data_IF_651759336170
#
_entry.id   IF_651759336170
#
_cell.length_a   1.000
_cell.length_b   1.000
_cell.length_c   1.000
_cell.angle_alpha   90.00
_cell.angle_beta   90.00
_cell.angle_gamma   90.00
#
_symmetry.space_group_name_H-M   'P 1'
#
loop_
_entity.id
_entity.type
_entity.pdbx_description
1 polymer ?
#
# COMPACT_ATOMS: atom_id res chain seq x y z
N UNK A 1 -12.19 4.32 -15.60
CA UNK A 1 -13.16 4.41 -14.54
C UNK A 1 -12.83 5.03 -13.39
N UNK A 2 -13.75 5.30 -12.71
CA UNK A 2 -13.77 6.30 -11.45
C UNK A 2 -14.92 6.46 -10.70
N UNK A 3 -14.48 6.10 -8.98
CA UNK A 3 -15.54 5.82 -7.88
C UNK A 3 -15.01 5.16 -6.57
N UNK A 4 -15.31 4.50 -5.88
CA UNK A 4 -14.99 4.14 -4.97
C UNK A 4 -15.43 2.30 -5.08
N UNK A 5 -14.76 1.54 -4.00
CA UNK A 5 -14.90 0.02 -4.20
C UNK A 5 -16.09 0.20 -3.55
N UNK A 6 -17.65 -0.59 -4.25
CA UNK A 6 -18.66 -0.48 -3.17
C UNK A 6 -18.56 -1.67 -1.74
N UNK A 7 -18.86 -1.64 -0.85
CA UNK A 7 -19.24 -2.77 0.25
C UNK A 7 -19.71 -3.53 -0.05
N UNK A 8 -20.83 -3.84 -0.87
CA UNK A 8 -20.97 -4.88 -1.67
C UNK A 8 -20.41 -5.72 -2.64
N UNK A 9 -18.83 -5.39 -2.62
CA UNK A 9 -17.74 -6.42 -2.71
C UNK A 9 -17.54 -7.31 -1.93
N UNK A 10 -18.02 -7.90 -0.31
CA UNK A 10 -17.57 -8.69 -0.04
C UNK A 10 -19.35 -9.46 -0.20
N UNK A 11 -20.14 -9.48 -1.19
CA UNK A 11 -21.03 -10.55 -0.97
C UNK A 11 -20.02 -12.01 -2.12
N UNK A 12 -18.87 -11.22 -2.92
CA UNK A 12 -18.16 -12.36 -3.89
C UNK A 12 -17.30 -12.97 -3.09
N UNK A 13 -18.47 -14.22 -3.02
CA UNK A 13 -17.40 -15.02 -1.78
C UNK A 13 -16.87 -16.32 -2.60
N UNK A 14 -17.49 -16.39 -3.90
CA UNK A 14 -16.65 -16.95 -4.86
C UNK A 14 -15.09 -16.00 -5.82
N UNK A 15 -14.95 -14.92 -5.27
CA UNK A 15 -14.25 -13.89 -6.01
C UNK A 15 -12.90 -14.64 -5.66
N UNK A 16 -11.80 -14.76 -6.86
CA UNK A 16 -10.07 -15.05 -6.53
C UNK A 16 -9.14 -14.33 -7.23
N UNK A 17 -10.21 -13.52 -7.88
CA UNK A 17 -9.10 -12.62 -8.39
C UNK A 17 -9.62 -11.24 -8.30
N UNK A 18 -9.34 -9.99 -8.58
CA UNK A 18 -9.64 -8.56 -7.91
C UNK A 18 -8.94 -7.79 -8.47
N UNK A 19 -9.07 -7.50 -10.03
CA UNK A 19 -8.66 -6.61 -10.78
C UNK A 19 -8.74 -5.36 -10.83
N UNK A 20 -8.29 -4.22 -10.20
CA UNK A 20 -8.57 -2.84 -10.69
C UNK A 20 -7.92 -1.70 -10.97
N UNK A 21 -6.44 -2.09 -11.43
CA UNK A 21 -5.25 -1.20 -11.71
C UNK A 21 -5.23 -0.78 -12.88
N UNK A 22 -4.61 0.71 -12.95
CA UNK A 22 -4.56 1.44 -13.97
C UNK A 22 -5.96 2.15 -14.23
N UNK A 23 -6.26 2.61 -12.53
CA UNK A 23 -7.77 3.37 -13.41
C UNK A 23 -8.00 4.47 -12.35
N UNK A 24 -8.84 5.35 -12.01
CA UNK A 24 -9.33 6.52 -11.29
C UNK A 24 -9.83 6.37 -9.95
N UNK A 25 -10.40 5.23 -9.36
CA UNK A 25 -10.83 4.81 -8.24
C UNK A 25 -9.89 5.46 -7.06
N UNK A 26 -10.99 6.21 -6.22
CA UNK A 26 -10.43 6.66 -5.12
C UNK A 26 -11.05 6.14 -3.39
N UNK A 27 -11.23 6.84 -2.54
CA UNK A 27 -11.67 6.49 -0.85
C UNK A 27 -10.78 5.35 -0.53
N UNK A 28 -11.26 4.94 0.22
CA UNK A 28 -10.56 3.94 1.68
C UNK A 28 -11.07 2.26 1.39
N UNK A 29 -10.15 1.20 1.77
CA UNK A 29 -10.35 0.12 0.98
C UNK A 29 -11.58 0.05 2.11
N UNK A 30 -12.78 -0.69 1.72
CA UNK A 30 -14.01 -1.02 2.38
C UNK A 30 -13.76 -2.32 3.43
N UNK A 31 -14.08 -2.35 4.56
CA UNK A 31 -14.14 -3.35 5.06
C UNK A 31 -14.30 -4.62 5.02
N UNK A 32 -15.53 -4.40 4.03
CA UNK A 32 -15.84 -5.79 3.70
C UNK A 32 -14.88 -6.52 2.38
N UNK A 33 -14.14 -5.74 1.93
CA UNK A 33 -12.93 -6.53 1.43
C UNK A 33 -12.79 -8.11 2.21
N UNK A 34 -12.20 -7.51 3.62
CA UNK A 34 -12.01 -9.15 4.36
C UNK A 34 -12.67 -10.13 4.17
N UNK A 35 -14.16 -10.06 3.88
CA UNK A 35 -15.14 -11.02 3.53
C UNK A 35 -15.29 -11.35 2.16
N UNK A 36 -13.81 -11.72 1.59
CA UNK A 36 -13.74 -12.64 0.47
C UNK A 36 -13.15 -14.11 0.62
N UNK A 37 -13.36 -14.90 1.33
CA UNK A 37 -12.58 -16.05 2.04
C UNK A 37 -12.09 -16.64 0.60
N UNK A 38 -12.07 -16.80 -0.67
CA UNK A 38 -11.39 -17.14 -1.42
C UNK A 38 -10.56 -16.49 -1.93
N UNK A 39 -10.38 -14.99 -2.29
CA UNK A 39 -9.22 -14.13 -2.68
C UNK A 39 -7.83 -14.58 -2.69
N UNK A 40 -7.19 -14.42 -4.06
CA UNK A 40 -6.28 -15.13 -3.62
C UNK A 40 -5.11 -14.07 -4.62
N UNK A 41 -5.73 -12.98 -5.13
CA UNK A 41 -4.93 -11.63 -5.93
C UNK A 41 -5.86 -10.60 -5.53
N UNK A 42 -4.68 -9.54 -5.50
CA UNK A 42 -5.82 -7.93 -5.25
C UNK A 42 -4.67 -7.11 -6.32
N UNK A 43 -5.21 -6.62 -7.24
CA UNK A 43 -3.96 -5.50 -7.66
C UNK A 43 -5.08 -4.44 -7.81
N UNK A 44 -4.53 -3.64 -6.83
CA UNK A 44 -5.60 -1.79 -7.17
C UNK A 44 -4.83 -1.21 -6.84
N UNK A 45 -3.01 -1.38 -7.58
CA UNK A 45 -2.24 -0.28 -7.99
C UNK A 45 -2.53 0.68 -9.10
N UNK A 46 -1.65 1.72 -9.02
CA UNK A 46 -1.85 2.98 -9.94
C UNK A 46 -3.47 3.53 -10.18
N UNK A 47 -3.98 4.03 -8.74
CA UNK A 47 -5.17 4.68 -8.20
C UNK A 47 -5.23 5.47 -7.84
N UNK A 48 -5.96 5.73 -7.13
CA UNK A 48 -6.51 7.13 -5.83
C UNK A 48 -6.53 7.01 -4.79
N UNK A 49 -6.61 5.54 -4.02
CA UNK A 49 -7.05 5.38 -3.08
C UNK A 49 -6.13 5.38 -1.81
N UNK A 50 -6.98 6.12 -0.78
CA UNK A 50 -5.91 6.72 0.42
C UNK A 50 -6.78 5.62 1.88
N UNK A 51 -6.04 6.42 3.00
CA UNK A 51 -7.09 6.02 4.13
C UNK A 51 -5.48 5.00 4.54
N UNK A 52 -5.75 4.42 6.32
CA UNK A 52 -5.21 3.59 6.60
C UNK A 52 -5.41 2.17 6.05
N UNK A 53 -4.16 1.30 6.31
CA UNK A 53 -4.45 -0.26 6.24
C UNK A 53 -4.77 -0.66 6.98
N UNK A 54 -5.72 -0.93 7.62
CA UNK A 54 -6.32 -0.93 8.96
C UNK A 54 -6.36 -2.96 8.59
N UNK A 55 -5.46 -3.40 9.68
CA UNK A 55 -5.26 -4.83 10.30
C UNK A 55 -6.70 -5.52 9.22
N UNK A 56 -7.89 -5.24 10.42
CA UNK A 56 -9.14 -5.91 10.30
C UNK A 56 -9.51 -6.68 8.64
N UNK A 57 -9.54 -5.35 7.75
CA UNK A 57 -9.52 -5.88 6.75
C UNK A 57 -8.73 -7.06 5.83
N UNK A 58 -7.43 -7.11 6.57
CA UNK A 58 -6.75 -8.53 5.85
C UNK A 58 -7.09 -9.63 6.82
N UNK A 59 -7.15 -9.45 7.73
CA UNK A 59 -7.64 -10.71 8.50
C UNK A 59 -8.08 -11.40 8.37
N UNK A 60 -9.33 -11.81 7.23
CA UNK A 60 -10.38 -12.24 6.68
C UNK A 60 -9.83 -12.92 5.28
N UNK A 61 -8.23 -12.45 4.70
CA UNK A 61 -7.88 -13.00 3.61
C UNK A 61 -7.31 -13.86 3.73
N UNK A 62 -7.39 -15.07 4.47
CA UNK A 62 -6.42 -15.96 4.44
C UNK A 62 -5.85 -16.69 3.50
N UNK A 63 -6.56 -16.13 2.29
CA UNK A 63 -5.77 -17.14 0.63
C UNK A 63 -4.77 -16.32 0.29
N UNK A 64 -4.82 -15.09 0.23
CA UNK A 64 -4.34 -13.81 -0.26
C UNK A 64 -2.67 -14.21 -0.39
N UNK A 65 -2.45 -14.47 -1.25
CA UNK A 65 -0.84 -14.52 -1.60
C UNK A 65 -0.10 -13.20 -2.65
N UNK A 66 -0.99 -12.79 -3.17
CA UNK A 66 -0.49 -11.29 -4.15
C UNK A 66 -1.26 -10.44 -3.77
N UNK A 67 -0.46 -8.95 -3.60
CA UNK A 67 -1.33 -7.59 -3.17
C UNK A 67 -0.34 -6.57 -3.59
N UNK A 68 -0.89 -5.82 -4.35
CA UNK A 68 -0.19 -4.86 -5.09
C UNK A 68 -1.29 -3.69 -4.72
N UNK A 69 -0.59 -2.72 -3.98
CA UNK A 69 -1.40 -1.47 -3.51
C UNK A 69 -0.61 -0.25 -4.16
N UNK A 70 0.52 -0.50 -4.66
CA UNK A 70 1.57 0.45 -5.23
C UNK A 70 1.10 1.82 -6.11
N UNK A 71 1.43 2.57 -5.79
CA UNK A 71 1.28 4.15 -6.72
C UNK A 71 0.18 4.37 -6.68
N UNK A 72 -0.44 4.48 -5.01
CA UNK A 72 -2.05 5.33 -4.31
C UNK A 72 -1.43 6.31 -3.38
N UNK A 73 -2.28 6.62 -2.61
CA UNK A 73 -2.08 7.67 -1.84
C UNK A 73 -2.58 7.13 -0.16
N UNK A 74 -2.41 5.31 0.15
CA UNK A 74 -2.26 4.99 1.67
C UNK A 74 -1.71 5.92 2.57
N UNK A 75 -1.44 5.90 3.37
CA UNK A 75 -1.10 6.57 4.44
C UNK A 75 -1.38 6.56 6.17
N UNK A 76 -0.86 6.42 6.91
CA UNK A 76 -0.58 5.81 8.61
C UNK A 76 0.34 4.76 8.42
N UNK A 77 0.37 4.02 10.15
CA UNK A 77 1.49 3.38 10.19
C UNK A 77 1.27 2.03 9.31
N UNK A 78 2.78 1.92 9.06
CA UNK A 78 2.94 0.77 7.87
C UNK A 78 2.65 -0.87 8.64
N UNK A 79 1.67 -1.26 7.77
CA UNK A 79 0.94 -2.19 8.38
C UNK A 79 1.61 -3.73 8.81
N UNK A 80 2.22 -3.84 9.52
CA UNK A 80 2.93 -5.31 10.19
C UNK A 80 2.35 -6.21 10.31
N UNK A 81 0.95 -5.49 10.97
CA UNK A 81 -0.27 -7.13 11.43
C UNK A 81 -0.22 -8.09 9.95
N UNK A 82 -0.58 -7.67 9.13
CA UNK A 82 -1.24 -8.16 8.53
C UNK A 82 -0.10 -9.10 7.13
N UNK A 83 1.37 -9.06 7.64
CA UNK A 83 2.46 -9.03 7.24
C UNK A 83 2.31 -10.20 7.86
N UNK A 84 2.27 -10.40 9.35
CA UNK A 84 2.80 -11.48 10.12
C UNK A 84 1.42 -12.66 9.40
N UNK A 85 0.34 -12.22 9.46
CA UNK A 85 -0.70 -13.24 9.20
C UNK A 85 -0.59 -13.84 7.82
N UNK A 86 -0.37 -13.16 6.83
CA UNK A 86 -0.33 -13.16 5.24
C UNK A 86 1.04 -13.99 4.77
N UNK A 87 0.64 -14.89 3.89
CA UNK A 87 2.13 -15.79 3.19
C UNK A 87 2.20 -15.27 1.86
N UNK A 88 2.55 -13.59 2.06
CA UNK A 88 2.27 -13.68 0.14
C UNK A 88 3.36 -13.82 -0.47
N UNK A 89 3.38 -14.27 -1.68
CA UNK A 89 4.13 -14.78 -2.95
C UNK A 89 4.85 -13.44 -3.34
N UNK A 90 3.82 -12.11 -3.44
CA UNK A 90 4.39 -10.87 -4.12
C UNK A 90 3.37 -9.89 -3.40
N UNK A 91 4.28 -8.93 -2.73
CA UNK A 91 3.51 -7.81 -2.18
C UNK A 91 4.16 -6.06 -2.72
N UNK A 92 3.03 -5.60 -3.45
CA UNK A 92 3.55 -4.30 -4.05
C UNK A 92 3.01 -3.12 -2.61
N UNK A 93 3.57 -2.25 -2.59
CA UNK A 93 3.16 -1.04 -1.37
C UNK A 93 3.83 0.13 -2.00
N UNK A 94 5.02 -0.21 -2.98
CA UNK A 94 5.70 1.08 -3.25
C UNK A 94 4.79 2.45 -3.53
N UNK A 95 5.26 3.64 -3.56
CA UNK A 95 4.67 5.34 -3.92
C UNK A 95 3.53 4.82 -3.13
N UNK A 96 3.42 4.82 -1.70
CA UNK A 96 2.56 5.11 -0.97
C UNK A 96 3.04 6.09 0.36
N UNK A 97 2.34 7.02 1.07
CA UNK A 97 2.49 7.83 2.48
C UNK A 97 2.77 7.38 3.52
N UNK A 98 3.28 5.98 4.20
CA UNK A 98 3.15 5.58 5.05
C UNK A 98 4.18 6.14 6.28
N UNK A 99 3.37 6.06 7.25
CA UNK A 99 4.42 7.03 8.42
C UNK A 99 5.47 6.34 9.06
N UNK A 100 5.63 4.79 9.30
CA UNK A 100 6.41 4.07 9.94
C UNK A 100 6.95 3.24 8.81
N UNK A 101 8.35 2.75 9.25
CA UNK A 101 9.11 1.84 8.74
C UNK A 101 8.30 0.16 9.31
N UNK A 102 8.80 -0.96 8.58
CA UNK A 102 8.52 -2.25 8.73
C UNK A 102 9.80 -2.37 9.47
N UNK A 103 9.69 -2.97 10.76
CA UNK A 103 11.02 -3.72 11.00
C UNK A 103 11.79 -4.81 10.23
N UNK A 104 12.60 -4.76 9.05
CA UNK A 104 13.07 -4.91 8.39
C UNK A 104 14.23 -6.23 8.74
N UNK A 105 14.22 -6.25 9.87
CA UNK A 105 14.88 -7.65 10.04
C UNK A 105 13.40 -9.17 10.60
N UNK A 106 12.55 -8.47 10.25
CA UNK A 106 11.63 -9.67 10.23
C UNK A 106 11.22 -10.08 9.00
N UNK A 107 11.48 -9.16 7.73
CA UNK A 107 11.20 -9.91 6.44
C UNK A 107 11.39 -10.45 5.52
N UNK A 108 10.67 -11.71 4.92
CA UNK A 108 11.45 -12.58 4.28
C UNK A 108 12.01 -11.92 3.18
N UNK A 109 13.21 -12.23 3.08
CA UNK A 109 13.98 -12.02 1.69
C UNK A 109 14.37 -12.28 0.51
N UNK A 110 12.70 -13.03 0.51
CA UNK A 110 12.44 -13.36 -1.46
C UNK A 110 11.51 -11.99 -1.73
N UNK A 111 11.09 -10.85 -0.84
CA UNK A 111 9.99 -9.89 -1.18
C UNK A 111 11.06 -8.40 -1.81
N UNK A 112 10.73 -8.45 -2.90
CA UNK A 112 10.57 -6.87 -3.58
C UNK A 112 9.62 -5.99 -2.84
N UNK A 113 10.04 -5.04 -2.25
CA UNK A 113 9.41 -3.53 -1.99
C UNK A 113 9.74 -2.46 -2.39
N UNK A 114 9.03 -1.56 -2.46
CA UNK A 114 10.31 -0.35 -2.37
C UNK A 114 8.88 0.54 -1.48
N UNK A 115 9.16 1.53 -0.68
CA UNK A 115 8.47 2.35 0.21
C UNK A 115 8.78 3.55 0.18
N UNK A 116 8.28 4.91 0.25
CA UNK A 116 8.21 6.12 0.49
C UNK A 116 7.49 6.51 1.92
N UNK A 117 8.57 7.34 2.58
CA UNK A 117 8.65 7.60 3.72
C UNK A 117 8.79 9.33 3.96
N UNK A 118 7.77 10.00 3.73
CA UNK A 118 8.99 11.63 3.68
C UNK A 118 9.29 12.02 2.61
N UNK A 119 10.48 12.44 2.41
CA UNK A 119 11.78 12.08 1.11
C UNK A 119 12.25 11.33 0.82
N UNK A 120 12.39 10.24 1.63
CA UNK A 120 13.11 9.25 1.32
C UNK A 120 12.53 8.11 0.66
N UNK A 121 12.74 7.48 -0.24
CA UNK A 121 12.61 6.39 -0.89
C UNK A 121 13.22 4.88 -0.56
N UNK A 122 12.45 4.14 0.17
CA UNK A 122 13.67 2.63 0.30
C UNK A 122 13.24 2.07 -0.76
N UNK A 123 13.98 1.03 -1.44
CA UNK A 123 14.13 -0.10 -1.85
C UNK A 123 14.77 -1.49 -1.19
N UNK A 124 13.78 -2.49 -0.95
CA UNK A 124 14.30 -3.09 -0.77
C UNK A 124 14.59 -4.21 -1.80
N UNK A 125 15.64 -4.93 -1.93
CA UNK A 125 16.20 -5.72 -3.51
C UNK A 125 16.65 -7.50 -2.91
N UNK A 126 15.53 -8.06 -3.01
CA UNK A 126 15.82 -9.45 -2.43
C UNK A 126 17.45 -10.10 -2.88
N UNK A 127 18.32 -10.69 -2.08
CA UNK A 127 19.25 -11.20 -2.09
C UNK A 127 19.34 -12.25 -2.83
N UNK A 128 20.30 -12.90 -3.78
CA UNK A 128 19.87 -14.07 -4.47
C UNK A 128 20.77 -15.70 -3.06
N UNK A 129 20.30 -16.35 -3.26
CA UNK A 129 20.26 -17.68 -2.07
C UNK A 129 21.59 -17.71 -2.51
N UNK A 130 22.50 -18.10 -1.51
CA UNK A 130 23.83 -18.15 -0.79
C UNK A 130 24.41 -16.81 -0.42
N UNK A 131 23.57 -15.21 -0.41
CA UNK A 131 24.24 -14.35 -0.01
C UNK A 131 24.65 -14.40 1.41
N UNK A 132 25.48 -14.04 2.09
CA UNK A 132 25.48 -14.01 3.81
C UNK A 132 24.56 -12.92 4.46
N UNK A 133 23.74 -12.71 5.13
CA UNK A 133 23.12 -11.98 5.61
C UNK A 133 24.25 -10.90 6.30
N UNK A 134 24.23 -10.23 5.53
CA UNK A 134 25.06 -8.40 5.58
C UNK A 134 23.52 -7.84 6.10
N UNK A 135 23.63 -6.67 7.22
CA UNK A 135 22.98 -5.46 7.63
C UNK A 135 21.53 -5.37 6.48
N UNK A 136 20.53 -6.00 6.56
CA UNK A 136 19.15 -5.83 5.61
C UNK A 136 18.54 -4.23 5.72
N UNK A 137 19.19 -3.48 5.87
CA UNK A 137 19.16 -1.98 5.61
C UNK A 137 18.42 -2.09 4.22
N UNK A 138 17.38 -1.61 3.61
CA UNK A 138 17.08 -1.14 2.24
C UNK A 138 17.81 -0.31 1.57
N UNK A 139 18.21 -0.20 0.40
CA UNK A 139 18.83 1.14 -0.49
C UNK A 139 17.68 2.36 0.22
N UNK A 140 18.48 3.34 0.04
CA UNK A 140 17.55 4.25 0.36
C UNK A 140 18.33 5.58 -0.92
N UNK A 141 16.97 6.41 -1.24
CA UNK A 141 17.51 7.65 -2.15
C UNK A 141 16.36 8.67 -1.41
N UNK A 142 16.83 9.84 -1.07
CA UNK A 142 16.63 11.05 -0.70
C UNK A 142 16.02 11.89 -2.04
N UNK A 143 14.77 12.44 -2.03
CA UNK A 143 13.96 12.97 -2.51
C UNK A 143 14.07 14.81 -2.33
N UNK A 144 14.57 15.95 -3.10
CA UNK A 144 14.53 16.94 -2.41
C UNK A 144 13.12 17.68 -2.29
N UNK A 145 13.07 18.11 -0.83
CA UNK A 145 12.01 19.04 -0.61
C UNK A 145 11.74 19.95 -2.09
N UNK A 146 10.19 19.38 -2.52
CA UNK A 146 9.70 20.11 -3.14
C UNK A 146 8.77 21.41 -2.07
N UNK A 147 9.30 22.53 -1.79
CA UNK A 147 8.92 23.97 -1.31
C UNK A 147 7.28 24.08 -1.85
N UNK A 148 6.49 23.41 -0.85
CA UNK A 148 4.81 23.67 -1.34
C UNK A 148 4.72 25.14 -1.76
N UNK A 149 4.51 25.38 -2.40
CA UNK A 149 4.07 26.53 -2.91
C UNK A 149 2.93 26.97 -1.96
N UNK A 150 2.65 27.04 -0.51
CA UNK A 150 1.43 27.14 -0.32
C UNK A 150 0.61 28.69 -1.27
N UNK A 151 -0.83 27.53 -0.86
CA UNK A 151 -2.01 28.76 -2.13
C UNK A 151 -2.14 29.67 -1.18
N UNK A 152 -1.61 30.77 -1.41
CA UNK A 152 -1.80 32.09 -0.87
C UNK A 152 -3.24 32.51 -0.98
N UNK A 153 -3.52 33.11 0.53
CA UNK A 153 -4.74 33.57 0.61
C UNK A 153 -5.10 34.81 -0.17
N UNK A 154 -6.25 34.32 -1.37
CA UNK A 154 -6.17 35.25 -2.32
C UNK A 154 -6.75 35.96 -1.15
N UNK A 155 -6.84 37.11 -0.68
CA UNK A 155 -7.76 38.64 -0.42
C UNK A 155 -9.09 38.52 -1.11
N UNK A 156 -10.40 38.14 -0.59
CA UNK A 156 -11.00 38.75 -1.02
C UNK A 156 -11.53 40.38 -1.44
N UNK A 157 -11.70 41.26 -2.88
CA UNK A 157 -11.89 42.50 -2.47
C UNK A 157 -13.44 42.63 -2.19
N UNK A 158 -14.20 42.47 -1.35
CA UNK A 158 -15.30 43.01 -0.86
C UNK A 158 -15.50 43.89 0.72
N UNK A 159 -14.69 44.47 0.91
CA UNK A 159 -15.27 46.08 1.55
C UNK A 159 -14.65 47.02 0.82
N UNK A 160 -15.96 47.45 0.26
CA UNK A 160 -16.31 48.75 0.28
C UNK A 160 -16.93 49.76 1.38
#
# INVERSE_FOLDING_TARGET
MYGEIPKTIGQLKRLKVLQLQLNKFSGELPIELGNLPRIKSIYLNNNRFYGELNASIFEGLTTLSQLALNRNQFSGPFPTSFLSILRFRKLRLENNYFDTTPHWHEYPTHLKFSLRMGLKQYRFRPQKEGTPPQQILPDYTEFPETHSIHPTHVANPSDR
#
